data_IF_449842783238
#
_entry.id   IF_449842783238
#
_cell.length_a   1.000
_cell.length_b   1.000
_cell.length_c   1.000
_cell.angle_alpha   90.00
_cell.angle_beta   90.00
_cell.angle_gamma   90.00
#
_symmetry.space_group_name_H-M   'P 1'
#
loop_
_entity.id
_entity.type
_entity.pdbx_description
1 polymer ?
#
# COMPACT_ATOMS: atom_id res chain seq x y z
N UNK A 1 -18.07 3.10 -30.39
CA UNK A 1 -18.75 3.97 -30.88
C UNK A 1 -17.62 5.21 -31.68
N UNK A 2 -17.03 5.43 -30.83
CA UNK A 2 -15.75 6.56 -31.45
C UNK A 2 -14.88 5.60 -32.48
N UNK A 3 -14.54 4.56 -32.30
CA UNK A 3 -13.57 3.81 -33.28
C UNK A 3 -14.35 3.50 -34.66
N UNK A 4 -15.84 3.26 -34.55
CA UNK A 4 -16.42 2.95 -35.57
C UNK A 4 -16.82 4.20 -36.49
N UNK A 5 -16.53 5.24 -35.80
CA UNK A 5 -17.00 6.60 -36.86
C UNK A 5 -15.96 7.79 -37.20
N UNK A 6 -14.64 7.26 -36.34
CA UNK A 6 -13.19 7.93 -36.79
C UNK A 6 -12.07 7.01 -36.68
N UNK A 7 -11.19 7.87 -37.93
CA UNK A 7 -10.28 6.84 -37.99
C UNK A 7 -9.12 6.78 -36.49
N UNK A 8 -8.31 5.57 -35.77
CA UNK A 8 -7.88 5.85 -34.71
C UNK A 8 -6.69 6.89 -34.65
N UNK A 9 -6.02 7.28 -36.01
CA UNK A 9 -4.87 8.08 -35.89
C UNK A 9 -5.71 9.55 -35.74
N UNK A 10 -6.91 9.78 -36.34
CA UNK A 10 -7.85 11.41 -36.12
C UNK A 10 -7.54 12.15 -34.93
N UNK A 11 -7.65 13.51 -35.19
CA UNK A 11 -7.77 14.31 -34.39
C UNK A 11 -9.49 14.16 -33.77
N UNK A 12 -10.56 14.09 -34.27
CA UNK A 12 -11.38 13.49 -33.08
C UNK A 12 -11.27 12.18 -32.61
N UNK A 13 -10.98 11.04 -32.59
CA UNK A 13 -10.67 9.89 -32.17
C UNK A 13 -9.64 10.25 -31.10
N UNK A 14 -8.53 10.89 -31.16
CA UNK A 14 -7.33 11.27 -29.72
C UNK A 14 -8.35 11.77 -29.44
N UNK A 15 -8.97 13.40 -29.40
CA UNK A 15 -10.16 13.65 -28.03
C UNK A 15 -10.57 13.16 -27.39
N UNK A 16 -11.20 11.70 -27.59
CA UNK A 16 -12.03 11.50 -26.58
C UNK A 16 -10.92 10.89 -25.20
N UNK A 17 -9.63 10.13 -26.06
CA UNK A 17 -8.71 9.83 -24.59
C UNK A 17 -9.01 8.15 -24.19
N UNK A 18 -9.58 7.90 -24.58
CA UNK A 18 -10.09 6.62 -24.64
C UNK A 18 -8.61 5.13 -24.65
N UNK A 19 -8.27 5.94 -25.60
CA UNK A 19 -6.80 4.61 -26.38
C UNK A 19 -6.51 4.22 -24.97
N UNK A 20 -5.86 2.98 -24.94
CA UNK A 20 -5.42 2.03 -23.53
C UNK A 20 -5.67 2.69 -22.31
N UNK A 21 -6.69 3.66 -22.42
CA UNK A 21 -7.24 3.94 -20.71
C UNK A 21 -7.47 2.52 -19.60
N UNK A 22 -7.98 1.22 -20.59
CA UNK A 22 -8.40 0.23 -19.14
C UNK A 22 -6.22 -0.61 -18.77
N UNK A 23 -5.06 -0.17 -19.68
CA UNK A 23 -3.74 -0.57 -19.66
C UNK A 23 -3.28 0.15 -18.75
N UNK A 24 -3.71 1.65 -18.29
CA UNK A 24 -2.92 2.83 -17.58
C UNK A 24 -3.36 2.71 -16.14
N UNK A 25 -2.21 2.95 -15.61
CA UNK A 25 -2.61 3.28 -13.93
C UNK A 25 -3.96 3.94 -13.45
N UNK A 26 -4.24 3.62 -11.98
CA UNK A 26 -5.55 4.10 -11.95
C UNK A 26 -6.05 5.04 -11.95
N UNK A 27 -5.22 6.29 -11.92
CA UNK A 27 -5.07 7.85 -11.51
C UNK A 27 -5.70 8.26 -13.26
N UNK A 28 -4.97 7.65 -13.67
CA UNK A 28 -4.87 8.00 -15.41
C UNK A 28 -6.67 7.18 -16.03
N UNK A 29 -6.33 5.94 -15.33
CA UNK A 29 -8.06 5.22 -15.70
C UNK A 29 -9.17 6.56 -15.52
N UNK A 30 -8.76 7.08 -14.17
CA UNK A 30 -9.90 8.20 -13.41
C UNK A 30 -10.20 9.23 -14.20
N UNK A 31 -9.42 9.86 -14.55
CA UNK A 31 -8.84 11.08 -15.26
C UNK A 31 -9.89 10.97 -16.64
N UNK A 32 -8.87 10.01 -17.38
CA UNK A 32 -9.82 9.57 -18.96
C UNK A 32 -11.33 9.10 -18.80
N UNK A 33 -11.70 8.55 -17.70
CA UNK A 33 -13.11 8.18 -17.53
C UNK A 33 -13.56 9.68 -17.55
N UNK A 34 -13.30 10.45 -16.69
CA UNK A 34 -13.75 12.07 -17.02
C UNK A 34 -13.97 12.45 -18.20
N UNK A 35 -12.37 12.58 -18.58
CA UNK A 35 -12.57 13.17 -19.92
C UNK A 35 -13.41 12.52 -21.26
N UNK A 36 -13.26 11.29 -21.29
CA UNK A 36 -14.63 10.42 -22.25
C UNK A 36 -15.87 11.35 -21.78
N UNK A 37 -16.59 11.01 -21.10
CA UNK A 37 -17.80 11.79 -20.05
C UNK A 37 -18.19 13.16 -20.12
N UNK A 38 -16.55 14.25 -20.43
CA UNK A 38 -17.14 15.89 -20.82
C UNK A 38 -16.76 15.58 -22.34
N UNK A 39 -16.03 15.15 -23.01
CA UNK A 39 -15.82 14.79 -24.47
C UNK A 39 -17.19 14.21 -24.87
N UNK A 40 -17.36 13.56 -24.67
CA UNK A 40 -19.28 13.21 -24.60
C UNK A 40 -20.31 14.21 -24.58
N UNK A 41 -20.43 14.29 -23.56
CA UNK A 41 -21.30 15.55 -24.01
C UNK A 41 -21.13 16.19 -24.42
N UNK A 42 -20.25 17.16 -24.90
CA UNK A 42 -20.07 18.38 -25.71
C UNK A 42 -20.15 17.46 -27.35
N UNK A 43 -19.92 17.06 -27.76
CA UNK A 43 -20.03 15.92 -29.22
C UNK A 43 -21.48 14.94 -29.11
N UNK A 44 -22.27 15.02 -28.23
CA UNK A 44 -23.58 14.32 -27.64
C UNK A 44 -24.54 14.10 -29.34
N UNK A 45 -24.54 15.40 -29.89
CA UNK A 45 -25.04 15.65 -31.49
C UNK A 45 -24.62 14.92 -32.31
N UNK A 46 -23.41 15.12 -32.51
CA UNK A 46 -22.56 14.42 -33.56
C UNK A 46 -22.57 12.81 -33.54
N UNK A 47 -22.85 12.11 -32.22
CA UNK A 47 -22.64 11.07 -31.85
C UNK A 47 -24.15 9.98 -31.65
N UNK A 48 -25.19 10.50 -31.75
CA UNK A 48 -26.33 10.44 -30.97
C UNK A 48 -26.85 9.53 -32.00
N UNK A 49 -26.62 9.42 -33.53
CA UNK A 49 -26.89 8.62 -35.14
C UNK A 49 -26.43 7.50 -34.64
N UNK A 50 -25.54 7.08 -33.85
CA UNK A 50 -24.48 6.06 -33.37
C UNK A 50 -24.93 4.96 -32.26
N UNK A 51 -25.78 5.71 -31.45
CA UNK A 51 -26.18 5.14 -30.09
C UNK A 51 -25.81 5.48 -28.90
N UNK A 52 -25.27 7.04 -29.14
CA UNK A 52 -24.08 7.92 -27.85
C UNK A 52 -26.00 8.01 -27.28
N UNK A 53 -26.02 7.88 -26.00
CA UNK A 53 -26.98 8.54 -25.32
C UNK A 53 -26.78 9.52 -24.20
N UNK A 54 -27.60 10.65 -23.32
CA UNK A 54 -26.78 11.09 -22.43
C UNK A 54 -26.89 9.89 -20.78
N UNK A 55 -27.84 8.69 -21.14
CA UNK A 55 -27.96 8.06 -19.76
C UNK A 55 -26.78 6.83 -19.88
N UNK A 56 -26.00 6.83 -20.67
CA UNK A 56 -24.75 6.13 -20.81
C UNK A 56 -23.94 7.04 -20.66
N UNK A 57 -23.59 8.15 -20.86
CA UNK A 57 -22.69 9.31 -20.16
C UNK A 57 -22.87 9.37 -18.30
N UNK A 58 -23.96 9.36 -17.49
CA UNK A 58 -24.40 9.82 -16.46
C UNK A 58 -23.99 8.49 -16.07
N UNK A 59 -24.16 7.17 -16.55
CA UNK A 59 -23.87 5.84 -15.71
C UNK A 59 -22.25 5.46 -15.54
N UNK A 60 -21.72 6.20 -16.75
CA UNK A 60 -20.11 6.28 -16.78
C UNK A 60 -19.22 7.06 -15.83
N UNK A 61 -20.11 8.17 -15.50
CA UNK A 61 -19.65 9.32 -14.55
C UNK A 61 -20.14 8.46 -13.05
N UNK A 62 -21.17 8.07 -12.90
CA UNK A 62 -21.92 7.35 -11.72
C UNK A 62 -20.60 6.41 -11.62
N UNK A 63 -20.15 4.81 -12.01
CA UNK A 63 -18.86 4.62 -12.39
C UNK A 63 -17.61 4.84 -11.99
N UNK A 64 -17.35 5.92 -12.64
CA UNK A 64 -16.04 6.55 -12.07
C UNK A 64 -16.12 6.85 -10.47
N UNK A 65 -16.96 7.95 -10.29
CA UNK A 65 -17.41 8.48 -8.76
C UNK A 65 -17.29 6.94 -7.80
N UNK A 66 -17.62 5.95 -8.22
CA UNK A 66 -17.86 4.99 -7.20
C UNK A 66 -16.07 3.96 -7.38
N UNK A 67 -15.75 3.88 -8.57
CA UNK A 67 -14.25 3.79 -8.77
C UNK A 67 -13.34 4.39 -8.09
N UNK A 68 -13.69 5.63 -7.66
CA UNK A 68 -12.57 6.92 -6.69
C UNK A 68 -13.16 6.70 -5.46
N UNK A 69 -14.60 5.95 -4.87
CA UNK A 69 -14.70 5.99 -4.02
C UNK A 69 -14.13 4.55 -3.24
N UNK A 70 -14.61 3.52 -3.88
CA UNK A 70 -13.74 1.97 -3.85
C UNK A 70 -12.09 2.00 -3.51
N UNK A 71 -11.10 3.29 -4.80
CA UNK A 71 -9.81 3.08 -4.30
C UNK A 71 -9.64 3.81 -2.96
N UNK A 72 -10.15 4.93 -2.89
CA UNK A 72 -9.62 5.43 -1.23
C UNK A 72 -10.08 4.36 -0.38
N UNK A 73 -11.21 3.68 -0.24
CA UNK A 73 -11.32 2.19 0.84
C UNK A 73 -10.20 1.52 0.98
N UNK A 74 -9.63 1.10 -0.52
CA UNK A 74 -9.38 0.01 -0.55
C UNK A 74 -7.89 0.83 0.10
N UNK A 75 -7.16 2.00 -0.39
CA UNK A 75 -5.80 2.73 0.28
C UNK A 75 -6.03 2.77 1.87
N UNK A 76 -7.09 3.15 2.30
CA UNK A 76 -6.75 3.33 3.67
C UNK A 76 -6.70 2.27 4.31
N UNK A 77 -7.83 0.61 3.95
CA UNK A 77 -7.24 -0.57 4.43
C UNK A 77 -6.27 -0.92 4.04
N UNK A 78 -5.06 -0.46 3.38
CA UNK A 78 -3.79 -0.91 2.97
C UNK A 78 -3.01 -0.13 4.56
N UNK A 79 -3.14 0.95 4.54
CA UNK A 79 -2.78 2.08 5.18
C UNK A 79 -3.27 1.68 6.45
N UNK A 80 -4.39 0.92 7.58
CA UNK A 80 -4.59 0.94 8.29
C UNK A 80 -3.79 -0.80 8.80
N UNK A 81 -3.60 -2.03 7.61
CA UNK A 81 -2.96 -3.02 7.80
C UNK A 81 -2.03 -2.76 8.55
N UNK A 82 -1.25 -1.59 7.56
CA UNK A 82 0.35 -1.56 8.04
C UNK A 82 0.65 -0.72 9.24
N UNK A 83 -0.19 0.27 9.34
CA UNK A 83 -0.03 0.96 10.80
C UNK A 83 -0.49 -0.23 12.33
N UNK A 84 -1.06 -1.12 11.75
CA UNK A 84 -1.62 -2.31 12.63
C UNK A 84 -0.31 -3.21 13.02
N UNK A 85 0.33 -3.35 11.87
CA UNK A 85 1.81 -4.14 12.07
C UNK A 85 2.72 -3.52 13.25
N UNK A 86 3.22 -2.59 11.99
CA UNK A 86 4.20 -1.30 13.03
C UNK A 86 3.80 -1.36 14.69
N UNK A 87 2.31 -1.21 14.85
CA UNK A 87 1.84 -1.10 16.48
C UNK A 87 2.21 -2.27 16.70
N UNK A 88 2.18 -3.43 16.27
CA UNK A 88 2.46 -4.86 16.68
C UNK A 88 3.87 -5.23 17.19
N UNK A 89 5.07 -4.51 16.05
CA UNK A 89 6.01 -4.70 16.70
C UNK A 89 6.76 -3.72 17.20
N UNK A 90 6.03 -2.60 17.94
CA UNK A 90 6.17 -1.46 18.67
C UNK A 90 5.62 -2.13 19.85
N UNK A 91 4.52 -2.70 19.93
CA UNK A 91 4.50 -3.32 21.08
C UNK A 91 5.14 -4.65 21.50
N UNK A 92 5.76 -5.44 20.77
CA UNK A 92 6.22 -6.78 20.95
C UNK A 92 8.13 -6.41 21.67
N UNK A 93 9.05 -4.68 20.88
CA UNK A 93 9.33 -4.60 21.03
C UNK A 93 9.81 -3.93 22.55
N UNK A 94 8.99 -3.26 23.31
CA UNK A 94 8.23 -2.58 24.33
C UNK A 94 8.30 -3.71 25.13
N UNK A 95 7.30 -5.00 25.22
CA UNK A 95 7.49 -6.59 26.20
C UNK A 95 9.03 -6.62 26.04
N UNK A 96 10.01 -7.11 25.01
CA UNK A 96 10.66 -7.63 24.82
C UNK A 96 11.91 -6.88 25.85
N UNK A 97 12.02 -6.01 25.74
CA UNK A 97 12.54 -4.58 26.72
C UNK A 97 12.06 -4.96 28.73
N UNK A 98 10.85 -4.96 28.96
CA UNK A 98 10.65 -4.96 30.17
C UNK A 98 10.98 -6.30 30.31
N UNK A 99 10.78 -7.19 29.52
CA UNK A 99 11.25 -8.95 29.93
C UNK A 99 12.73 -9.05 30.00
N UNK A 100 13.46 -8.19 29.09
CA UNK A 100 15.26 -8.09 29.35
C UNK A 100 15.52 -7.32 30.38
N UNK A 101 14.93 -6.13 31.34
CA UNK A 101 14.66 -5.61 32.65
C UNK A 101 14.72 -6.44 33.65
N UNK A 102 13.59 -7.08 33.83
CA UNK A 102 12.89 -8.28 34.46
C UNK A 102 14.32 -9.05 34.76
N UNK A 103 14.37 -9.74 33.96
CA UNK A 103 15.42 -10.63 33.74
C UNK A 103 16.57 -10.47 34.86
N UNK A 104 17.28 -9.20 34.14
CA UNK A 104 18.62 -8.73 34.48
C UNK A 104 18.36 -8.05 36.45
N UNK A 105 16.96 -7.87 36.68
CA UNK A 105 17.11 -7.43 38.12
C UNK A 105 16.48 -9.24 38.62
N UNK A 106 16.03 -10.80 38.30
CA UNK A 106 15.76 -11.32 38.52
C UNK A 106 17.47 -12.00 38.77
N UNK A 107 18.46 -12.07 37.89
CA UNK A 107 20.07 -12.25 37.98
C UNK A 107 20.57 -11.72 39.16
N UNK A 108 20.20 -10.32 39.45
CA UNK A 108 21.00 -9.23 40.40
C UNK A 108 20.63 -9.81 41.26
N UNK A 109 19.12 -10.10 41.70
CA UNK A 109 18.91 -10.52 42.98
C UNK A 109 19.39 -12.05 43.59
N UNK A 110 19.52 -12.67 42.90
CA UNK A 110 20.14 -14.12 43.35
C UNK A 110 21.49 -14.39 43.41
N UNK A 111 22.50 -12.98 43.09
CA UNK A 111 23.76 -12.99 43.33
C UNK A 111 23.74 -12.20 44.93
N UNK A 112 22.86 -11.54 45.09
CA UNK A 112 22.44 -11.25 47.04
C UNK A 112 21.92 -12.34 47.67
N UNK A 113 21.39 -13.43 46.61
CA UNK A 113 20.76 -14.42 47.81
C UNK A 113 21.26 -15.96 47.27
N UNK A 114 21.43 -16.19 46.27
CA UNK A 114 22.03 -17.91 46.00
C UNK A 114 22.91 -17.50 45.03
N UNK A 115 24.10 -17.92 44.97
CA UNK A 115 25.30 -18.32 44.40
C UNK A 115 25.12 -19.32 43.24
N UNK A 116 24.82 -20.07 43.71
CA UNK A 116 24.22 -21.53 42.59
C UNK A 116 23.33 -20.91 41.56
N UNK A 117 22.20 -20.22 41.95
CA UNK A 117 21.36 -19.92 41.33
C UNK A 117 21.82 -19.18 40.44
N UNK A 118 22.35 -17.47 40.69
CA UNK A 118 22.94 -16.57 39.66
C UNK A 118 24.18 -17.76 38.97
N UNK A 119 24.74 -18.38 39.21
CA UNK A 119 25.83 -19.26 38.06
C UNK A 119 24.73 -20.37 36.88
N UNK A 120 23.49 -20.36 37.47
CA UNK A 120 22.93 -20.98 35.87
C UNK A 120 21.82 -20.20 35.72
N UNK A 121 21.57 -18.85 35.95
CA UNK A 121 20.98 -18.28 35.77
C UNK A 121 20.92 -17.77 33.94
N UNK A 122 21.00 -18.52 32.73
CA UNK A 122 21.05 -17.99 31.24
C UNK A 122 19.69 -17.24 30.70
N UNK A 123 19.45 -16.40 30.31
CA UNK A 123 18.62 -15.92 29.57
C UNK A 123 18.71 -15.88 28.36
N UNK A 124 19.80 -15.84 27.58
CA UNK A 124 19.70 -15.96 26.04
C UNK A 124 20.87 -17.20 26.49
N UNK A 125 20.95 -18.11 25.06
CA UNK A 125 21.33 -19.00 24.91
C UNK A 125 22.01 -19.27 23.60
N UNK A 126 22.98 -17.68 23.24
CA UNK A 126 23.95 -16.98 22.35
C UNK A 126 25.47 -16.86 23.14
N UNK A 127 26.27 -18.15 22.74
CA UNK A 127 27.33 -18.06 23.34
C UNK A 127 27.82 -16.36 22.67
N UNK A 128 28.85 -15.70 23.77
CA UNK A 128 29.70 -14.76 24.00
C UNK A 128 30.08 -14.49 22.80
N UNK A 129 30.41 -13.09 21.67
CA UNK A 129 31.12 -13.20 20.20
C UNK A 129 32.73 -13.74 21.28
N UNK A 130 33.58 -14.73 20.57
CA UNK A 130 34.66 -14.93 20.53
C UNK A 130 35.16 -13.97 20.35
N UNK A 131 36.06 -13.10 21.11
CA UNK A 131 37.06 -12.11 20.75
C UNK A 131 37.95 -12.69 19.84
N UNK A 132 38.13 -11.99 18.09
CA UNK A 132 38.97 -12.41 17.35
C UNK A 132 40.25 -12.11 17.93
N UNK A 133 41.06 -13.75 16.94
CA UNK A 133 42.34 -13.58 17.68
C UNK A 133 43.02 -12.85 16.90
N UNK A 134 44.22 -12.61 18.26
CA UNK A 134 44.68 -11.03 18.24
C UNK A 134 46.11 -11.30 16.38
N UNK A 135 46.42 -10.55 16.17
CA UNK A 135 47.26 -10.20 14.83
C UNK A 135 48.30 -10.86 15.24
N UNK A 136 49.07 -11.88 14.60
CA UNK A 136 50.33 -12.39 14.50
C UNK A 136 51.64 -11.21 14.87
N UNK A 137 52.25 -11.56 15.84
CA UNK A 137 53.32 -10.56 16.26
C UNK A 137 54.25 -9.95 14.75
N UNK A 138 54.34 -9.04 13.95
CA UNK A 138 55.49 -9.07 13.33
C UNK A 138 56.84 -9.40 13.69
#
# INVERSE_FOLDING_TARGET
IVGTVHDPRSASYKMFGSAGLANGPEAELYVGLLRVVRVGRAHLTDYAAKGLTPAMLDALAASAAEFLERLGKQQDAETARGRAADARILAANALYTELIDLCAVGKALYATTDARKYQNYVVMDTPAPVAAPAPPKA
#
